data_IF_904358907991
#
_entry.id   IF_904358907991
#
_cell.length_a   1.000
_cell.length_b   1.000
_cell.length_c   1.000
_cell.angle_alpha   90.00
_cell.angle_beta   90.00
_cell.angle_gamma   90.00
#
_symmetry.space_group_name_H-M   'P 1'
#
loop_
_entity.id
_entity.type
_entity.pdbx_description
1 polymer ?
#
# COMPACT_ATOMS: atom_id res chain seq x y z
N UNK A 1 -19.01 10.37 -2.12
CA UNK A 1 -18.38 12.20 -1.98
C UNK A 1 -18.85 12.13 -4.02
N UNK A 2 -20.08 13.35 -3.76
CA UNK A 2 -20.94 13.38 -4.97
C UNK A 2 -19.83 13.88 -5.86
N UNK A 3 -18.69 14.04 -6.25
CA UNK A 3 -18.06 14.36 -7.15
C UNK A 3 -17.22 12.97 -7.86
N UNK A 4 -17.14 11.99 -7.16
CA UNK A 4 -16.49 10.85 -7.77
C UNK A 4 -16.91 9.40 -8.21
N UNK A 5 -16.82 9.27 -9.53
CA UNK A 5 -16.78 8.50 -10.52
C UNK A 5 -16.19 6.92 -10.12
N UNK A 6 -16.72 6.06 -9.83
CA UNK A 6 -15.60 4.94 -9.98
C UNK A 6 -16.11 3.86 -10.97
N UNK A 7 -15.23 3.80 -11.90
CA UNK A 7 -15.55 3.04 -13.39
C UNK A 7 -14.48 1.69 -13.28
N UNK A 8 -15.34 0.42 -13.84
CA UNK A 8 -14.31 -0.17 -13.58
C UNK A 8 -13.73 -1.00 -15.00
N UNK A 9 -12.32 -1.11 -15.45
CA UNK A 9 -12.27 -1.05 -16.61
C UNK A 9 -11.71 -2.33 -17.29
N UNK A 10 -12.39 -3.54 -18.14
CA UNK A 10 -11.99 -4.99 -18.65
C UNK A 10 -10.22 -5.25 -18.69
N UNK A 11 -10.13 -5.89 -17.62
CA UNK A 11 -8.58 -6.23 -17.75
C UNK A 11 -8.43 -7.77 -17.69
N UNK A 12 -7.20 -8.06 -18.53
CA UNK A 12 -6.47 -9.59 -18.15
C UNK A 12 -5.62 -9.38 -17.40
N UNK A 13 -5.92 -10.33 -16.26
CA UNK A 13 -4.36 -10.20 -15.12
C UNK A 13 -4.24 -11.41 -15.53
N UNK A 14 -2.50 -10.97 -14.97
CA UNK A 14 -1.03 -12.07 -14.62
C UNK A 14 -0.39 -11.87 -13.42
N UNK A 15 -0.99 -12.59 -12.33
CA UNK A 15 -0.31 -12.77 -11.16
C UNK A 15 -1.16 -10.89 -10.46
N UNK A 16 0.04 -10.42 -10.40
CA UNK A 16 -0.06 -9.06 -9.49
C UNK A 16 -0.39 -7.73 -10.57
N UNK A 17 -0.55 -7.96 -12.19
CA UNK A 17 -0.13 -7.27 -13.05
C UNK A 17 -1.65 -7.45 -13.39
N UNK A 18 -2.53 -6.14 -14.19
CA UNK A 18 -3.56 -6.06 -15.02
C UNK A 18 -3.81 -5.28 -16.49
N UNK A 19 -3.76 -6.09 -17.59
CA UNK A 19 -3.30 -5.08 -18.41
C UNK A 19 -4.97 -5.12 -19.56
N UNK A 20 -5.11 -3.51 -19.42
CA UNK A 20 -5.97 -3.29 -19.77
C UNK A 20 -6.25 -2.87 -21.04
N UNK A 21 -7.69 -3.43 -21.49
CA UNK A 21 -7.78 -4.15 -22.87
C UNK A 21 -7.57 -2.78 -24.09
N UNK A 22 -8.68 -1.66 -23.12
CA UNK A 22 -8.83 -0.21 -23.88
C UNK A 22 -8.61 1.21 -22.58
N UNK A 23 -8.37 2.25 -23.20
CA UNK A 23 -8.16 3.29 -22.39
C UNK A 23 -9.48 4.23 -23.04
N UNK A 24 -10.13 3.91 -23.72
CA UNK A 24 -11.33 4.51 -24.42
C UNK A 24 -12.45 5.56 -23.36
N UNK A 25 -12.46 4.59 -22.50
CA UNK A 25 -13.25 5.40 -21.12
C UNK A 25 -12.99 6.63 -20.50
N UNK A 26 -11.70 7.36 -21.24
CA UNK A 26 -10.94 8.37 -20.84
C UNK A 26 -11.51 9.31 -21.42
N UNK A 27 -11.75 9.12 -23.16
CA UNK A 27 -12.31 9.69 -23.67
C UNK A 27 -13.80 10.31 -23.62
N UNK A 28 -14.46 8.49 -22.85
CA UNK A 28 -15.94 8.95 -22.86
C UNK A 28 -16.38 9.93 -21.68
N UNK A 29 -15.61 9.83 -20.89
CA UNK A 29 -15.83 10.57 -19.42
C UNK A 29 -14.78 11.60 -20.10
N UNK A 30 -14.54 12.56 -20.24
CA UNK A 30 -13.63 13.55 -20.95
C UNK A 30 -12.67 14.20 -20.37
N UNK A 31 -12.02 13.21 -20.06
CA UNK A 31 -10.73 13.13 -19.02
C UNK A 31 -9.47 14.39 -19.81
N UNK A 32 -9.94 15.78 -19.04
CA UNK A 32 -8.79 16.69 -19.04
C UNK A 32 -7.33 15.70 -18.72
N UNK A 33 -7.01 15.00 -17.65
CA UNK A 33 -6.07 14.75 -16.70
C UNK A 33 -5.87 13.13 -16.21
N UNK A 34 -4.75 12.37 -16.53
CA UNK A 34 -4.80 10.68 -15.72
C UNK A 34 -3.53 11.42 -14.45
N UNK A 35 -4.32 10.87 -13.58
CA UNK A 35 -3.10 11.01 -12.38
C UNK A 35 -2.90 9.16 -12.24
N UNK A 36 -1.80 9.10 -12.45
CA UNK A 36 -1.25 7.52 -12.00
C UNK A 36 -1.07 7.41 -10.69
N UNK A 37 -1.60 6.50 -9.98
CA UNK A 37 -0.88 6.17 -8.50
C UNK A 37 -0.53 4.63 -8.59
N UNK A 38 0.63 4.06 -8.33
CA UNK A 38 1.12 3.01 -8.82
C UNK A 38 2.34 3.00 -9.56
N UNK A 39 3.19 2.42 -9.04
CA UNK A 39 4.96 2.05 -9.66
C UNK A 39 4.88 1.04 -10.49
N UNK A 40 4.12 0.13 -9.90
CA UNK A 40 4.74 -1.44 -10.58
C UNK A 40 3.57 -2.00 -11.69
N UNK A 41 2.66 -1.11 -12.20
CA UNK A 41 2.19 -1.61 -13.33
C UNK A 41 2.41 -1.51 -14.70
N UNK A 42 2.85 -2.36 -15.63
CA UNK A 42 3.35 -3.18 -16.63
C UNK A 42 2.52 -2.02 -18.17
N UNK A 43 1.67 -1.30 -17.75
CA UNK A 43 0.33 -0.73 -18.70
C UNK A 43 0.92 0.68 -18.64
N UNK A 44 1.67 1.25 -17.81
CA UNK A 44 2.04 2.91 -17.71
C UNK A 44 2.46 3.20 -19.02
N UNK A 45 3.63 2.94 -20.12
CA UNK A 45 3.62 3.09 -21.35
C UNK A 45 2.91 3.12 -22.06
N UNK A 46 1.74 2.10 -21.90
CA UNK A 46 0.71 2.09 -23.21
C UNK A 46 -0.08 3.46 -22.92
N UNK A 47 -0.57 3.54 -21.42
CA UNK A 47 -1.60 4.24 -20.67
C UNK A 47 -1.00 5.74 -21.28
N UNK A 48 0.02 6.29 -21.27
CA UNK A 48 1.32 7.48 -21.38
C UNK A 48 0.74 7.67 -23.38
N UNK A 49 1.20 6.80 -23.82
CA UNK A 49 1.21 7.14 -25.52
C UNK A 49 -0.39 6.87 -25.51
N UNK A 50 -1.29 6.42 -24.95
CA UNK A 50 -2.33 6.94 -25.41
C UNK A 50 -3.13 8.26 -25.11
N UNK A 51 -2.58 9.10 -23.84
CA UNK A 51 -2.98 10.25 -23.21
C UNK A 51 -2.30 11.39 -24.22
N UNK A 52 -0.84 10.97 -24.65
CA UNK A 52 -0.14 11.82 -25.40
C UNK A 52 -1.14 12.29 -27.09
N UNK A 53 -1.32 11.10 -27.87
CA UNK A 53 -2.33 10.83 -28.65
C UNK A 53 -3.60 11.68 -28.54
N UNK A 54 -4.52 11.82 -27.21
CA UNK A 54 -5.40 12.21 -27.34
C UNK A 54 -5.45 13.69 -26.48
N UNK A 55 -4.30 14.01 -26.34
CA UNK A 55 -3.88 15.86 -25.43
C UNK A 55 -4.01 15.57 -23.90
N UNK A 56 -4.81 14.30 -23.45
CA UNK A 56 -4.62 14.35 -22.14
C UNK A 56 -3.05 14.33 -20.69
N UNK A 57 -3.53 15.39 -20.44
CA UNK A 57 -2.28 15.30 -19.20
C UNK A 57 -1.89 13.97 -18.21
N UNK A 58 -0.39 14.02 -18.94
CA UNK A 58 -0.43 12.60 -17.89
C UNK A 58 0.70 13.17 -16.53
N UNK A 59 0.23 12.49 -15.41
CA UNK A 59 1.43 13.10 -14.25
C UNK A 59 1.22 11.52 -13.39
N UNK A 60 2.63 11.01 -12.33
CA UNK A 60 2.44 10.28 -12.08
C UNK A 60 3.03 10.66 -10.13
N UNK A 61 2.25 9.40 -9.27
CA UNK A 61 2.78 9.68 -8.05
C UNK A 61 3.14 8.33 -6.99
N UNK A 62 4.60 8.44 -6.83
CA UNK A 62 5.32 7.23 -6.73
C UNK A 62 5.54 7.37 -5.34
N UNK A 63 5.56 5.33 -5.14
CA UNK A 63 5.44 5.26 -3.79
C UNK A 63 7.03 4.29 -3.59
N UNK A 64 7.01 3.43 -4.49
CA UNK A 64 8.23 2.48 -5.00
C UNK A 64 8.55 2.61 -5.91
N UNK A 65 9.77 1.89 -6.65
CA UNK A 65 9.85 1.51 -7.84
C UNK A 65 10.55 0.43 -7.87
N UNK A 66 10.59 -0.81 -6.93
CA UNK A 66 10.88 -1.73 -7.11
C UNK A 66 9.91 -2.89 -6.85
N UNK A 67 9.90 -4.26 -7.51
CA UNK A 67 8.59 -4.97 -7.13
C UNK A 67 8.87 -5.47 -5.62
N UNK A 68 7.46 -5.74 -5.48
CA UNK A 68 7.61 -6.22 -4.37
C UNK A 68 7.20 -7.81 -4.04
N UNK A 69 7.83 -8.99 -5.14
CA UNK A 69 7.91 -10.09 -5.53
C UNK A 69 8.40 -10.82 -4.23
N UNK A 70 8.50 -11.56 -3.55
CA UNK A 70 8.97 -12.59 -2.37
C UNK A 70 9.92 -13.36 -3.31
N UNK A 71 9.69 -13.89 -4.56
CA UNK A 71 10.79 -14.77 -5.41
C UNK A 71 11.69 -13.75 -5.94
N UNK A 72 13.38 -14.22 -5.69
CA UNK A 72 14.32 -13.13 -6.33
C UNK A 72 14.14 -12.96 -7.71
N UNK A 73 13.96 -14.38 -8.41
CA UNK A 73 14.13 -14.23 -9.68
C UNK A 73 13.10 -13.67 -10.90
N UNK A 74 11.66 -13.84 -10.03
CA UNK A 74 10.33 -12.94 -10.51
C UNK A 74 10.58 -11.09 -10.24
N UNK A 75 11.31 -11.08 -9.32
CA UNK A 75 11.91 -9.60 -8.87
C UNK A 75 13.05 -9.13 -9.81
N UNK A 76 13.91 -9.72 -10.08
CA UNK A 76 14.35 -9.18 -11.66
C UNK A 76 14.21 -9.14 -12.60
N UNK A 77 13.43 -9.98 -12.94
CA UNK A 77 12.68 -9.67 -13.98
C UNK A 77 11.53 -8.49 -14.12
N UNK A 78 10.54 -8.49 -13.11
CA UNK A 78 9.89 -7.77 -12.97
C UNK A 78 10.26 -6.06 -12.87
N UNK A 79 11.62 -5.79 -12.03
CA UNK A 79 12.81 -4.89 -11.65
C UNK A 79 13.03 -4.36 -13.59
N UNK A 80 13.52 -5.27 -13.92
CA UNK A 80 13.71 -5.38 -15.72
C UNK A 80 12.70 -4.57 -16.76
N UNK A 81 11.59 -4.98 -16.27
CA UNK A 81 10.41 -4.52 -17.14
C UNK A 81 9.82 -3.62 -16.93
N UNK A 82 9.98 -3.04 -15.20
CA UNK A 82 9.74 -1.64 -14.73
C UNK A 82 10.68 -0.54 -15.18
N UNK A 83 11.89 -0.64 -16.08
CA UNK A 83 12.31 0.04 -16.25
C UNK A 83 11.70 0.70 -17.55
N UNK A 84 11.08 0.17 -18.21
CA UNK A 84 10.48 0.78 -19.23
C UNK A 84 9.74 1.94 -19.01
N UNK A 85 8.85 1.90 -17.37
CA UNK A 85 8.16 3.06 -17.00
C UNK A 85 9.34 4.48 -16.88
N UNK A 86 10.21 3.89 -16.20
CA UNK A 86 11.44 4.82 -16.26
C UNK A 86 11.06 6.07 -17.22
N UNK A 87 11.09 5.64 -18.82
CA UNK A 87 11.54 6.35 -19.87
C UNK A 87 10.00 7.43 -20.23
N UNK A 88 9.09 6.95 -19.13
CA UNK A 88 7.46 7.56 -19.02
C UNK A 88 8.02 8.74 -17.74
N UNK A 89 8.37 8.46 -16.99
CA UNK A 89 8.67 9.02 -15.68
C UNK A 89 9.18 10.19 -15.90
N UNK A 90 10.56 10.05 -16.93
CA UNK A 90 11.59 11.10 -17.59
C UNK A 90 11.02 12.57 -18.06
N UNK A 91 9.72 11.45 -18.47
CA UNK A 91 9.23 12.85 -19.71
C UNK A 91 7.84 13.54 -19.26
N UNK A 92 7.35 13.47 -17.85
CA UNK A 92 6.16 13.50 -17.13
C UNK A 92 6.46 13.89 -16.45
N UNK A 93 5.60 14.70 -15.45
CA UNK A 93 5.22 15.51 -14.22
C UNK A 93 5.26 13.79 -13.34
N UNK A 94 6.60 13.61 -12.58
CA UNK A 94 6.29 13.10 -11.48
C UNK A 94 6.84 13.21 -10.43
N UNK A 95 5.86 12.97 -8.80
CA UNK A 95 5.69 13.39 -8.28
C UNK A 95 6.06 11.91 -6.71
N UNK A 96 6.73 12.47 -5.68
CA UNK A 96 7.06 11.11 -5.14
C UNK A 96 6.47 11.44 -3.55
N UNK A 97 5.90 10.49 -3.39
CA UNK A 97 4.92 10.28 -2.14
C UNK A 97 5.77 10.52 -0.57
N UNK A 98 7.44 10.54 -0.68
CA UNK A 98 7.96 10.97 0.41
C UNK A 98 9.84 11.19 0.00
N UNK A 99 10.02 12.01 0.80
CA UNK A 99 11.43 12.26 0.59
C UNK A 99 13.02 11.18 0.18
N UNK A 100 12.63 9.84 0.91
CA UNK A 100 13.14 8.71 0.13
C UNK A 100 12.95 8.40 -1.22
N UNK A 101 11.64 8.31 -1.83
CA UNK A 101 10.98 7.86 -3.03
C UNK A 101 11.83 9.26 -4.21
N UNK A 102 11.86 10.47 -3.37
CA UNK A 102 12.42 11.60 -4.52
C UNK A 102 13.75 11.14 -4.40
N UNK A 103 14.37 10.91 -3.33
CA UNK A 103 16.00 10.81 -3.72
C UNK A 103 16.21 9.48 -4.39
N UNK A 104 15.46 8.34 -4.60
CA UNK A 104 15.28 7.33 -5.53
C UNK A 104 15.45 7.78 -6.96
N UNK A 105 14.08 8.49 -7.29
CA UNK A 105 13.88 8.85 -8.24
C UNK A 105 15.07 9.76 -8.83
N UNK A 106 15.77 10.67 -8.27
CA UNK A 106 17.07 11.23 -8.76
C UNK A 106 17.71 10.32 -8.80
N UNK A 107 18.55 9.67 -8.04
CA UNK A 107 19.25 8.58 -8.45
C UNK A 107 18.97 7.33 -9.85
N UNK A 108 18.13 7.20 -10.36
CA UNK A 108 17.32 6.42 -11.75
C UNK A 108 17.00 7.49 -12.66
N UNK A 109 17.89 8.93 -12.10
CA UNK A 109 17.91 10.19 -13.43
C UNK A 109 16.56 10.50 -13.79
N UNK A 110 15.50 10.27 -12.72
CA UNK A 110 13.93 10.89 -13.05
C UNK A 110 13.80 12.23 -12.23
N UNK A 111 13.84 13.03 -13.30
CA UNK A 111 13.65 14.79 -11.85
C UNK A 111 12.11 14.30 -11.40
N UNK A 112 12.44 14.81 -9.94
CA UNK A 112 10.98 15.29 -9.21
C UNK A 112 10.44 15.93 -9.12
N UNK A 113 9.24 15.87 -9.75
CA UNK A 113 8.53 17.40 -10.26
C UNK A 113 7.89 17.90 -8.56
N UNK A 114 8.07 17.22 -7.15
CA UNK A 114 7.98 17.95 -6.05
C UNK A 114 7.10 16.37 -5.12
N UNK A 115 7.23 16.84 -3.91
CA UNK A 115 6.17 15.99 -2.80
C UNK A 115 5.28 16.36 -2.86
N UNK A 116 4.60 14.52 -3.15
CA UNK A 116 2.87 14.48 -3.32
C UNK A 116 2.75 13.73 -2.21
N UNK A 117 2.01 13.99 -0.64
CA UNK A 117 2.24 12.75 0.34
C UNK A 117 1.35 12.07 -0.18
N UNK A 118 0.52 11.04 0.49
CA UNK A 118 -1.12 10.92 1.11
C UNK A 118 -1.86 11.58 1.37
N UNK A 119 -2.53 12.27 1.07
CA UNK A 119 -3.54 13.17 2.20
C UNK A 119 -4.20 12.54 3.15
N UNK A 120 -4.26 12.52 4.19
CA UNK A 120 -5.57 12.35 5.08
C UNK A 120 -6.39 13.36 5.20
N UNK A 121 -7.96 13.28 5.05
CA UNK A 121 -8.65 14.20 5.83
C UNK A 121 -9.17 14.23 7.07
N UNK A 122 -8.35 15.28 7.65
CA UNK A 122 -8.70 15.28 9.29
C UNK A 122 -9.61 15.74 9.88
N UNK A 123 -10.75 16.17 8.94
CA UNK A 123 -12.09 16.83 9.58
C UNK A 123 -12.78 15.39 9.50
N UNK A 124 -12.73 14.44 8.80
CA UNK A 124 -13.39 13.34 9.26
C UNK A 124 -13.12 12.36 10.58
N UNK A 125 -11.79 13.08 10.58
CA UNK A 125 -11.44 12.16 12.07
C UNK A 125 -12.18 12.26 13.11
N UNK A 126 -13.19 11.83 13.69
CA UNK A 126 -14.02 12.44 14.70
C UNK A 126 -13.42 12.92 15.81
N UNK A 127 -13.06 13.71 16.74
CA UNK A 127 -12.82 14.00 17.95
C UNK A 127 -12.73 12.47 18.77
N UNK A 128 -11.68 11.78 18.35
CA UNK A 128 -11.93 10.04 19.33
C UNK A 128 -12.13 10.44 21.05
N UNK A 129 -13.10 10.03 21.14
CA UNK A 129 -14.34 9.73 22.26
C UNK A 129 -12.74 9.05 23.02
N UNK A 130 -12.14 10.01 24.58
CA UNK A 130 -11.16 8.86 25.32
C UNK A 130 -12.09 7.93 25.99
N UNK A 131 -11.86 7.04 24.90
CA UNK A 131 -12.99 5.51 25.60
C UNK A 131 -11.74 4.12 25.86
N UNK A 132 -10.46 4.75 25.90
CA UNK A 132 -9.22 3.87 26.35
C UNK A 132 -9.86 2.80 27.14
N UNK A 133 -10.30 3.02 28.73
CA UNK A 133 -10.70 2.05 29.11
C UNK A 133 -11.84 0.91 28.95
N UNK A 134 -12.47 1.60 27.77
CA UNK A 134 -13.70 0.51 27.64
C UNK A 134 -13.06 -0.23 26.20
N UNK A 135 -11.99 0.39 25.66
CA UNK A 135 -11.87 -0.79 24.52
C UNK A 135 -10.83 -1.61 25.40
N UNK A 136 -9.93 -1.26 26.29
CA UNK A 136 -9.16 -2.26 27.02
C UNK A 136 -10.34 -3.41 27.73
N UNK A 137 -11.11 -2.80 28.41
CA UNK A 137 -12.05 -4.05 29.10
C UNK A 137 -12.64 -4.66 28.41
N UNK A 138 -13.19 -4.41 26.86
CA UNK A 138 -13.84 -5.18 25.90
C UNK A 138 -12.90 -6.23 25.37
N UNK A 139 -11.44 -5.87 25.05
CA UNK A 139 -10.21 -6.42 25.08
C UNK A 139 -9.53 -7.36 25.57
N UNK A 140 -10.20 -7.21 27.18
CA UNK A 140 -10.06 -8.27 28.90
C UNK A 140 -8.21 -7.80 28.28
N UNK A 141 -7.46 -6.43 28.18
CA UNK A 141 -6.23 -5.98 28.65
C UNK A 141 -6.58 -5.07 29.78
N UNK A 142 -5.52 -5.64 31.14
CA UNK A 142 -5.32 -4.67 32.24
C UNK A 142 -5.41 -3.41 31.54
N UNK A 143 -5.39 -2.44 32.63
CA UNK A 143 -5.53 -1.04 32.62
C UNK A 143 -4.03 -0.42 32.28
N UNK A 144 -3.03 -0.94 33.24
CA UNK A 144 -1.85 -0.73 33.16
C UNK A 144 -1.32 -1.31 32.13
N UNK A 145 -1.38 -2.29 31.49
CA UNK A 145 -0.70 -2.81 30.68
C UNK A 145 -0.06 -2.22 29.45
N UNK A 146 1.53 -2.19 29.22
CA UNK A 146 1.80 -1.78 28.13
C UNK A 146 1.05 -2.85 26.60
N UNK A 147 0.82 -1.54 25.92
CA UNK A 147 0.04 -2.36 24.46
C UNK A 147 0.94 -1.73 23.30
N UNK A 148 1.14 -2.70 22.44
CA UNK A 148 1.14 -2.87 21.21
C UNK A 148 0.31 -2.38 20.24
N UNK A 149 0.32 -2.10 18.76
CA UNK A 149 -0.74 -2.53 17.77
C UNK A 149 0.14 -2.20 16.12
N UNK A 150 -0.36 -3.76 15.75
CA UNK A 150 -0.12 -3.56 14.39
C UNK A 150 -1.06 -3.79 13.62
N UNK A 151 -1.24 -2.90 12.65
CA UNK A 151 -2.42 -2.19 11.92
C UNK A 151 -2.06 -2.72 10.63
N UNK A 152 -2.08 -3.69 9.31
CA UNK A 152 -1.94 -3.67 8.52
C UNK A 152 -2.16 -5.25 7.92
N UNK A 153 -2.03 -5.21 6.17
CA UNK A 153 -1.93 -6.72 6.02
C UNK A 153 -1.26 -7.69 6.56
N UNK A 154 -1.34 -9.08 6.59
CA UNK A 154 -0.48 -10.48 7.40
C UNK A 154 -0.41 -10.85 6.46
N UNK A 155 0.54 -10.09 5.46
CA UNK A 155 1.55 -10.46 4.31
C UNK A 155 3.00 -10.84 4.28
N UNK A 156 3.84 -11.55 3.46
CA UNK A 156 5.42 -11.42 3.86
C UNK A 156 6.10 -9.94 4.07
N UNK A 157 5.52 -9.05 3.09
CA UNK A 157 6.12 -7.79 3.04
C UNK A 157 6.02 -6.55 4.05
N UNK A 158 5.09 -7.30 4.60
CA UNK A 158 4.50 -5.91 6.57
C UNK A 158 5.45 -6.82 7.42
N UNK A 159 5.94 -8.58 7.48
CA UNK A 159 6.84 -8.68 8.04
C UNK A 159 6.17 -9.08 10.01
N UNK A 160 4.55 -9.44 9.88
CA UNK A 160 4.02 -9.68 10.70
C UNK A 160 4.14 -11.19 11.74
N UNK A 161 5.30 -11.68 11.23
CA UNK A 161 5.74 -13.18 12.25
C UNK A 161 6.62 -12.23 13.02
N UNK A 162 7.64 -11.18 12.98
CA UNK A 162 8.36 -10.77 13.62
C UNK A 162 8.11 -10.53 14.97
N UNK A 163 6.37 -10.20 15.01
CA UNK A 163 5.71 -9.87 16.05
C UNK A 163 5.80 -11.11 17.36
N UNK A 164 6.58 -12.03 16.70
CA UNK A 164 6.45 -13.43 17.67
C UNK A 164 7.50 -12.86 18.61
N UNK A 165 9.01 -13.25 18.26
CA UNK A 165 10.20 -12.48 18.79
C UNK A 165 10.08 -11.21 19.79
N UNK A 166 9.04 -10.17 19.21
CA UNK A 166 9.36 -9.26 19.71
C UNK A 166 8.21 -9.45 20.94
N UNK A 167 7.31 -10.00 20.95
CA UNK A 167 6.61 -10.06 22.52
C UNK A 167 6.81 -11.46 23.52
N UNK A 168 7.49 -11.81 22.93
CA UNK A 168 8.98 -12.96 23.75
C UNK A 168 9.68 -11.78 24.40
N UNK A 169 10.19 -11.38 23.84
CA UNK A 169 11.44 -10.31 24.62
C UNK A 169 10.78 -9.01 25.13
N UNK A 170 9.32 -8.95 25.47
CA UNK A 170 8.67 -8.34 26.06
C UNK A 170 7.29 -9.46 27.14
N UNK A 171 7.54 -9.66 27.51
CA UNK A 171 6.79 -10.33 29.15
C UNK A 171 5.91 -9.50 29.03
N UNK A 172 5.52 -8.26 29.54
CA UNK A 172 4.57 -7.51 30.16
C UNK A 172 3.59 -6.80 28.73
N UNK A 173 3.95 -7.37 28.08
CA UNK A 173 3.23 -6.13 26.40
C UNK A 173 2.14 -7.62 25.69
N UNK A 174 0.87 -6.75 25.50
CA UNK A 174 0.02 -7.14 24.93
C UNK A 174 -0.03 -6.38 24.01
N UNK A 175 -0.38 -7.34 22.26
CA UNK A 175 -0.79 -7.11 21.11
C UNK A 175 -1.84 -6.93 20.99
N UNK A 176 -2.41 -6.00 20.23
CA UNK A 176 -3.72 -5.70 19.42
C UNK A 176 -2.99 -5.94 17.48
N UNK A 177 -3.03 -6.97 17.15
CA UNK A 177 -3.42 -7.16 15.62
C UNK A 177 -4.35 -7.22 14.79
N UNK A 178 -4.49 -6.12 13.82
CA UNK A 178 -5.34 -5.34 12.90
C UNK A 178 -5.39 -6.00 11.71
N UNK A 179 -5.63 -6.85 11.15
CA UNK A 179 -5.96 -6.95 9.41
C UNK A 179 -5.64 -8.87 9.09
N UNK A 180 -5.47 -8.97 7.81
CA UNK A 180 -5.85 -10.11 6.92
C UNK A 180 -4.99 -10.34 6.27
N UNK A 181 -4.62 -11.77 5.96
CA UNK A 181 -3.20 -11.94 4.64
C UNK A 181 -3.01 -13.01 4.63
N UNK A 182 -1.97 -13.82 4.16
CA UNK A 182 -1.51 -15.16 3.47
C UNK A 182 -0.49 -15.67 4.94
N UNK A 183 -0.16 -15.16 5.75
CA UNK A 183 0.51 -15.10 7.39
C UNK A 183 -0.19 -14.85 8.21
N UNK A 184 -1.81 -15.02 7.73
CA UNK A 184 -2.79 -14.88 9.34
C UNK A 184 -2.56 -16.33 10.26
N UNK A 185 -2.73 -17.71 9.66
CA UNK A 185 -2.73 -18.94 9.98
C UNK A 185 -1.22 -19.12 10.44
N UNK A 186 -0.62 -19.00 9.70
CA UNK A 186 0.86 -19.08 10.38
C UNK A 186 1.27 -17.85 11.56
N UNK A 187 1.04 -16.87 11.48
CA UNK A 187 1.30 -15.78 12.78
C UNK A 187 0.27 -16.70 13.86
N UNK A 188 -0.78 -16.84 14.02
CA UNK A 188 -1.77 -17.58 14.97
C UNK A 188 -0.73 -18.68 15.56
N UNK A 189 -0.48 -19.61 14.34
CA UNK A 189 -0.14 -20.58 14.82
C UNK A 189 1.09 -20.63 16.01
N UNK A 190 1.75 -19.85 14.98
CA UNK A 190 3.35 -19.21 15.62
C UNK A 190 3.01 -18.99 17.17
N UNK A 191 2.10 -17.81 17.43
CA UNK A 191 2.01 -17.31 18.70
C UNK A 191 1.27 -18.03 19.76
N UNK A 192 0.67 -19.72 19.22
CA UNK A 192 -0.18 -20.45 20.21
C UNK A 192 1.11 -21.24 20.56
N UNK A 193 1.85 -21.94 19.64
CA UNK A 193 3.14 -22.55 19.70
C UNK A 193 4.18 -21.74 21.22
N UNK A 194 4.32 -20.70 21.12
CA UNK A 194 4.81 -19.64 21.66
C UNK A 194 4.26 -19.32 23.66
N UNK A 195 2.94 -19.63 23.36
CA UNK A 195 2.30 -19.36 24.77
C UNK A 195 1.60 -18.28 24.80
N UNK A 196 2.14 -17.56 23.74
CA UNK A 196 1.42 -15.92 23.39
C UNK A 196 0.17 -15.54 23.08
N UNK A 197 -0.74 -16.72 22.53
CA UNK A 197 -2.00 -16.17 22.47
C UNK A 197 -2.86 -15.32 23.18
N UNK A 198 -2.50 -15.72 24.76
CA UNK A 198 -3.40 -14.71 25.40
C UNK A 198 -2.88 -13.26 25.62
N UNK A 199 -1.93 -12.99 25.59
CA UNK A 199 -1.82 -11.40 25.60
C UNK A 199 -2.09 -11.19 24.05
N UNK A 200 -2.37 -11.82 22.97
CA UNK A 200 -2.76 -11.15 21.57
C UNK A 200 -4.54 -10.76 21.43
N UNK A 201 -4.36 -10.30 20.64
CA UNK A 201 -6.23 -9.54 20.36
C UNK A 201 -6.05 -9.36 18.71
N UNK A 202 -6.53 -10.62 18.15
CA UNK A 202 -6.40 -10.94 16.41
C UNK A 202 -7.90 -10.28 16.25
N UNK A 203 -7.63 -8.88 15.52
CA UNK A 203 -9.11 -8.17 14.93
C UNK A 203 -8.87 -7.82 13.35
N UNK A 204 -9.58 -9.40 12.55
CA UNK A 204 -9.56 -9.30 11.13
C UNK A 204 -9.19 -7.97 10.63
N UNK A 205 -10.68 -7.65 10.86
CA UNK A 205 -11.21 -5.88 10.50
C UNK A 205 -11.99 -5.00 11.64
N UNK A 206 -11.72 -3.63 11.02
CA UNK A 206 -12.37 -3.37 12.05
C UNK A 206 -13.45 -2.41 10.90
N UNK A 207 -14.70 -2.24 11.48
CA UNK A 207 -15.85 -1.69 10.61
C UNK A 207 -15.54 0.07 10.22
#
# INVERSE_FOLDING_TARGET
EPNVKICYMPAVAFGVQAFYKSWQILLDEHADAVHVMGDNSLGVPGLYRFCQKHGILFYSQLGALKSTSNHAAVRRVMDLLLRRNLAVYRKTPTYAKTPAVAAELESLGVPCAGLMPVGLDTAIIPSIPNNRTEIRRALKIDEHARVFIFVGRLDPYKQPLDLVPLLQAAPDWYAIIIGQGSLGDELTRRLTDAGLLDRCRLIPQLP
#
